data_IF_842855217095
#
_entry.id   IF_842855217095
#
_cell.length_a   1.000
_cell.length_b   1.000
_cell.length_c   1.000
_cell.angle_alpha   90.00
_cell.angle_beta   90.00
_cell.angle_gamma   90.00
#
_symmetry.space_group_name_H-M   'P 1'
#
loop_
_entity.id
_entity.type
_entity.pdbx_description
1 polymer ?
#
# COMPACT_ATOMS: atom_id res chain seq x y z
N UNK A 1 -13.09 -12.94 -7.30
CA UNK A 1 -12.17 -11.92 -6.76
C UNK A 1 -12.30 -10.76 -7.50
N UNK A 2 -12.33 -9.34 -6.41
CA UNK A 2 -12.22 -7.93 -7.11
C UNK A 2 -10.80 -7.42 -8.10
N UNK A 3 -11.04 -7.24 -9.19
CA UNK A 3 -9.67 -6.84 -9.41
C UNK A 3 -8.98 -6.23 -9.06
N UNK A 4 -9.03 -5.50 -8.02
CA UNK A 4 -7.97 -4.60 -6.93
C UNK A 4 -6.75 -5.82 -7.36
N UNK A 5 -7.26 -7.09 -6.74
CA UNK A 5 -6.34 -8.50 -6.42
C UNK A 5 -5.35 -8.56 -7.65
N UNK A 6 -5.77 -7.73 -8.96
CA UNK A 6 -4.60 -8.42 -10.20
C UNK A 6 -3.17 -7.66 -9.62
N UNK A 7 -3.09 -7.12 -8.93
CA UNK A 7 -1.66 -6.03 -8.58
C UNK A 7 -0.44 -7.45 -8.13
N UNK A 8 -1.41 -8.74 -7.66
CA UNK A 8 -0.29 -9.59 -6.95
C UNK A 8 0.00 -10.52 -7.98
N UNK A 9 -0.31 -10.43 -9.35
CA UNK A 9 0.02 -10.66 -10.24
C UNK A 9 1.42 -10.49 -10.88
N UNK A 10 1.73 -8.94 -9.99
CA UNK A 10 3.51 -8.68 -10.27
C UNK A 10 4.10 -9.48 -9.62
N UNK A 11 3.97 -10.18 -8.91
CA UNK A 11 4.86 -11.01 -7.99
C UNK A 11 5.35 -12.24 -8.63
N UNK A 12 4.83 -12.85 -10.11
CA UNK A 12 5.74 -13.47 -10.87
C UNK A 12 6.82 -12.44 -11.52
N UNK A 13 7.14 -11.22 -11.94
CA UNK A 13 8.20 -10.67 -12.13
C UNK A 13 9.66 -10.56 -11.53
N UNK A 14 8.96 -11.08 -9.91
CA UNK A 14 10.28 -11.49 -8.95
C UNK A 14 10.96 -12.46 -9.09
N UNK A 15 10.63 -13.30 -10.28
CA UNK A 15 11.36 -14.61 -11.21
C UNK A 15 12.47 -14.36 -11.54
N UNK A 16 12.07 -13.03 -12.56
CA UNK A 16 13.11 -12.08 -13.74
C UNK A 16 14.06 -11.48 -12.60
N UNK A 17 13.15 -10.25 -11.83
CA UNK A 17 14.07 -8.75 -11.79
C UNK A 17 14.25 -9.20 -10.04
N UNK A 18 15.33 -8.55 -9.78
CA UNK A 18 15.87 -8.82 -8.48
C UNK A 18 14.72 -8.03 -7.22
N UNK A 19 14.08 -6.92 -8.34
CA UNK A 19 13.58 -5.66 -7.46
C UNK A 19 12.02 -5.73 -8.48
N UNK A 20 10.94 -5.33 -7.43
CA UNK A 20 9.89 -5.39 -8.23
C UNK A 20 8.70 -3.90 -7.63
N UNK A 21 8.62 -2.86 -8.28
CA UNK A 21 7.84 -1.67 -7.64
C UNK A 21 6.21 -1.89 -8.40
N UNK A 22 5.71 -2.02 -7.54
CA UNK A 22 4.05 -1.89 -7.64
C UNK A 22 3.42 -0.81 -7.53
N UNK A 23 2.68 -0.07 -8.48
CA UNK A 23 2.93 1.31 -8.05
C UNK A 23 1.03 1.91 -8.59
N UNK A 24 0.06 1.72 -7.57
CA UNK A 24 -1.80 2.04 -8.26
C UNK A 24 -1.46 3.14 -9.67
N UNK A 25 -2.30 3.24 -10.74
CA UNK A 25 -2.41 3.63 -11.77
C UNK A 25 -3.12 5.23 -11.48
N UNK A 26 -3.68 5.60 -10.04
CA UNK A 26 -3.89 6.70 -9.85
C UNK A 26 -2.42 7.32 -8.91
N UNK A 27 -1.54 7.12 -9.05
CA UNK A 27 -0.28 7.76 -8.57
C UNK A 27 0.37 8.57 -9.42
N UNK A 28 0.89 9.91 -9.34
CA UNK A 28 1.67 10.85 -10.39
C UNK A 28 3.06 11.03 -9.55
N UNK A 29 4.03 10.29 -10.97
CA UNK A 29 5.81 9.86 -10.12
C UNK A 29 5.77 11.68 -11.06
N UNK A 30 6.52 12.30 -9.88
CA UNK A 30 7.51 13.58 -10.11
C UNK A 30 8.64 13.34 -10.90
N UNK A 31 8.81 14.13 -11.54
CA UNK A 31 9.76 14.13 -12.79
C UNK A 31 11.46 13.83 -12.12
N UNK A 32 11.87 14.41 -11.23
CA UNK A 32 12.24 14.74 -10.29
C UNK A 32 12.63 13.57 -9.21
N UNK A 33 12.00 12.44 -9.15
CA UNK A 33 11.90 11.77 -8.19
C UNK A 33 12.99 10.89 -8.16
N UNK A 34 13.82 10.75 -7.23
CA UNK A 34 14.88 9.30 -7.40
C UNK A 34 13.88 8.40 -7.47
N UNK A 35 14.96 7.47 -7.41
CA UNK A 35 15.00 5.95 -8.04
C UNK A 35 14.55 5.19 -6.43
N UNK A 36 13.28 4.86 -6.68
CA UNK A 36 12.71 4.57 -5.09
C UNK A 36 13.09 3.09 -4.98
N UNK A 37 14.03 2.11 -6.05
CA UNK A 37 14.27 1.05 -6.11
C UNK A 37 15.65 1.41 -4.83
N UNK A 38 16.24 2.55 -4.83
CA UNK A 38 17.72 2.45 -4.07
C UNK A 38 16.83 2.83 -2.26
N UNK A 39 16.01 3.04 -2.44
CA UNK A 39 15.47 2.90 -0.67
C UNK A 39 14.64 1.83 -0.37
N UNK A 40 15.19 0.60 -1.04
CA UNK A 40 15.13 -0.93 -0.28
C UNK A 40 15.70 -1.47 -0.06
N UNK A 41 16.49 -1.81 0.63
CA UNK A 41 18.24 -2.34 0.86
C UNK A 41 17.52 -3.60 0.36
N UNK A 42 18.57 -4.53 0.56
CA UNK A 42 18.88 -5.78 -0.20
C UNK A 42 18.22 -6.62 1.53
N UNK A 43 18.57 -6.34 2.61
CA UNK A 43 17.78 -6.82 3.50
C UNK A 43 16.57 -7.00 4.09
N UNK A 44 15.78 -6.21 3.65
CA UNK A 44 14.43 -6.21 3.28
C UNK A 44 13.57 -7.03 2.27
N UNK A 45 12.83 -7.49 2.84
CA UNK A 45 11.50 -8.26 1.77
C UNK A 45 11.01 -7.14 1.18
N UNK A 46 10.13 -6.22 1.22
CA UNK A 46 9.25 -5.18 1.62
C UNK A 46 9.00 -4.34 1.87
N UNK A 47 9.33 -3.32 1.28
CA UNK A 47 8.71 -1.68 1.51
C UNK A 47 7.44 -0.98 1.02
N UNK A 48 7.04 -0.09 2.06
CA UNK A 48 5.99 0.65 1.57
C UNK A 48 5.60 1.52 2.93
N UNK A 49 5.20 2.73 2.66
CA UNK A 49 4.76 3.89 3.68
C UNK A 49 3.41 3.34 4.87
N UNK A 50 3.63 3.34 5.93
CA UNK A 50 3.09 3.08 6.75
C UNK A 50 2.55 4.61 7.19
N UNK A 51 0.50 4.42 6.78
CA UNK A 51 -0.12 5.22 6.48
C UNK A 51 -0.67 6.47 7.81
N UNK A 52 -0.13 5.79 8.64
CA UNK A 52 -0.49 6.72 10.05
C UNK A 52 0.41 7.65 10.16
N UNK A 53 1.72 7.42 9.78
CA UNK A 53 2.61 8.41 9.80
C UNK A 53 2.82 9.30 9.04
N UNK A 54 2.18 9.34 8.11
CA UNK A 54 2.32 10.20 6.90
C UNK A 54 2.20 11.84 8.10
N UNK A 55 2.78 12.87 7.25
CA UNK A 55 1.55 14.24 7.81
C UNK A 55 0.67 14.28 7.26
N UNK A 56 -0.29 13.81 7.42
CA UNK A 56 -1.82 14.23 7.75
C UNK A 56 -2.66 15.33 8.37
N UNK A 57 -4.01 15.26 7.35
CA UNK A 57 -4.72 16.62 8.07
C UNK A 57 -5.59 15.89 9.38
N UNK A 58 -5.92 16.52 10.51
CA UNK A 58 -6.90 15.92 11.24
C UNK A 58 -8.03 15.55 11.09
N UNK A 59 -8.64 15.87 10.38
CA UNK A 59 -9.44 15.08 9.37
C UNK A 59 -9.24 13.27 8.87
N UNK A 60 -8.25 13.88 8.16
CA UNK A 60 -7.62 12.46 8.23
C UNK A 60 -7.24 11.36 8.40
N UNK A 61 -6.41 12.23 9.79
CA UNK A 61 -6.28 10.96 11.02
C UNK A 61 -7.28 10.55 11.66
N UNK A 62 -8.41 11.29 11.81
CA UNK A 62 -9.87 10.18 12.18
C UNK A 62 -10.53 9.34 11.09
N UNK A 63 -10.18 10.08 9.94
CA UNK A 63 -10.98 8.14 9.21
C UNK A 63 -9.98 7.55 8.96
N UNK A 64 -8.41 7.58 9.29
CA UNK A 64 -7.39 6.36 9.24
C UNK A 64 -7.80 5.66 10.20
N UNK A 65 -7.88 5.99 11.77
CA UNK A 65 -8.29 5.37 12.99
C UNK A 65 -9.33 4.76 12.88
N UNK A 66 -10.74 5.19 12.02
CA UNK A 66 -12.17 4.58 12.41
C UNK A 66 -11.52 3.85 10.71
N UNK A 67 -11.10 3.51 9.60
CA UNK A 67 -10.78 2.59 9.04
C UNK A 67 -9.96 1.54 9.42
N UNK A 68 -8.42 1.99 9.90
CA UNK A 68 -7.74 1.02 10.62
C UNK A 68 -8.41 0.07 11.63
N UNK A 69 -9.44 0.95 12.66
CA UNK A 69 -10.22 -0.69 13.53
C UNK A 69 -11.36 -1.51 12.73
N UNK A 70 -11.94 -1.09 11.69
CA UNK A 70 -12.62 -1.56 10.86
C UNK A 70 -12.04 -2.89 10.42
N UNK A 71 -10.47 -2.50 9.89
CA UNK A 71 -10.09 -3.24 8.83
C UNK A 71 -9.45 -4.35 9.94
N UNK A 72 -8.47 -4.18 11.01
CA UNK A 72 -7.41 -4.98 11.60
C UNK A 72 -7.99 -5.04 13.79
N UNK A 73 -9.09 -4.21 13.72
CA UNK A 73 -9.39 -4.86 15.25
C UNK A 73 -9.40 -6.10 15.37
N UNK A 74 -10.07 -6.73 14.45
CA UNK A 74 -10.94 -8.15 14.71
C UNK A 74 -9.56 -9.53 14.06
N UNK A 75 -8.23 -9.05 13.70
CA UNK A 75 -7.37 -9.81 13.00
C UNK A 75 -6.28 -10.19 15.18
N UNK A 76 -6.92 -11.17 15.38
CA UNK A 76 -6.13 -11.52 16.66
C UNK A 76 -5.12 -11.94 16.37
N UNK A 77 -4.58 -13.01 15.51
CA UNK A 77 -3.28 -13.51 15.08
C UNK A 77 -2.12 -12.75 15.13
N UNK A 78 -2.36 -11.48 14.26
CA UNK A 78 -1.29 -11.00 14.03
C UNK A 78 -1.35 -9.04 15.08
N UNK A 79 -0.46 -9.06 15.10
CA UNK A 79 0.04 -7.64 16.08
C UNK A 79 0.23 -6.34 15.25
N UNK A 80 -0.56 -5.57 14.67
CA UNK A 80 -0.89 -4.06 14.25
C UNK A 80 -0.72 -3.44 14.78
N UNK A 81 0.12 -3.48 16.41
CA UNK A 81 0.11 -2.51 16.92
C UNK A 81 -0.26 -1.09 17.21
N UNK A 82 -1.58 -1.15 17.58
CA UNK A 82 -2.88 0.07 17.35
C UNK A 82 -1.85 1.19 18.30
N UNK A 83 -2.12 2.34 18.13
CA UNK A 83 -1.56 3.84 18.83
C UNK A 83 -2.92 4.66 18.52
N UNK A 84 -2.71 6.09 19.23
CA UNK A 84 -3.89 6.92 19.16
C UNK A 84 -4.02 7.42 17.77
N UNK A 85 -3.50 6.90 17.29
CA UNK A 85 -3.35 6.68 15.48
C UNK A 85 -4.23 5.87 14.54
N UNK A 86 -4.69 5.03 15.29
CA UNK A 86 -5.31 3.96 14.88
C UNK A 86 -3.79 2.70 14.60
N UNK A 87 -4.12 1.50 13.66
CA UNK A 87 -3.78 -0.13 13.90
C UNK A 87 -2.05 0.61 12.91
N UNK A 88 -1.06 -0.06 12.74
CA UNK A 88 -0.14 0.08 12.04
C UNK A 88 -0.25 -0.81 10.85
N UNK A 89 -0.74 -0.04 9.34
CA UNK A 89 -0.86 -0.54 8.39
C UNK A 89 -0.21 0.23 6.85
N UNK A 90 0.39 -0.32 6.36
CA UNK A 90 1.13 0.40 4.95
C UNK A 90 -0.14 0.70 3.98
N UNK A 91 0.18 1.30 3.50
CA UNK A 91 -0.78 1.99 2.18
C UNK A 91 0.07 1.30 1.09
N UNK A 92 -0.84 0.60 0.41
CA UNK A 92 -0.78 -0.41 -0.75
C UNK A 92 -0.58 0.57 -2.14
N UNK A 93 -0.56 2.05 -1.96
CA UNK A 93 -0.76 2.47 -3.51
C UNK A 93 0.81 2.78 -4.30
N UNK A 94 1.99 2.47 -3.45
CA UNK A 94 3.29 2.03 -3.79
C UNK A 94 3.56 0.66 -2.67
N UNK A 95 4.13 -0.21 -3.68
CA UNK A 95 5.10 -1.10 -2.81
C UNK A 95 6.24 -1.45 -3.64
N UNK A 96 7.55 -1.95 -3.06
CA UNK A 96 8.52 -2.17 -3.45
C UNK A 96 9.10 -3.21 -2.98
N UNK A 97 9.34 -4.36 -3.68
CA UNK A 97 9.67 -5.62 -3.16
C UNK A 97 11.32 -6.71 -3.30
N UNK A 98 11.53 -7.03 -2.69
CA UNK A 98 12.78 -7.71 -3.31
C UNK A 98 12.35 -9.04 -3.42
N UNK A 99 13.20 -9.52 -4.39
CA UNK A 99 13.04 -11.19 -4.80
C UNK A 99 13.18 -12.38 -3.76
N UNK A 100 13.38 -12.57 -2.58
CA UNK A 100 13.56 -12.50 -1.22
C UNK A 100 11.45 -12.58 -1.18
N UNK A 101 11.37 -12.37 -1.26
CA UNK A 101 9.52 -12.05 -1.01
C UNK A 101 8.63 -13.58 -1.59
N UNK A 102 9.93 -14.08 -2.95
CA UNK A 102 9.40 -15.33 -3.37
C UNK A 102 9.45 -16.49 -2.50
N UNK A 103 10.26 -16.68 -1.21
CA UNK A 103 10.22 -17.02 -0.22
C UNK A 103 8.66 -17.86 0.75
N UNK A 104 8.23 -16.68 0.80
CA UNK A 104 7.28 -16.60 1.44
C UNK A 104 6.07 -17.32 0.74
N UNK A 105 5.59 -16.89 -0.65
CA UNK A 105 4.75 -17.16 -0.95
C UNK A 105 5.04 -18.99 -1.50
N UNK A 106 5.97 -19.41 -0.79
CA UNK A 106 5.98 -20.91 -0.59
C UNK A 106 5.69 -21.86 -2.29
N UNK A 107 6.42 -20.67 -3.46
CA UNK A 107 6.06 -22.06 -4.74
C UNK A 107 4.12 -21.65 -5.44
N UNK A 108 4.00 -21.03 -4.62
CA UNK A 108 2.52 -20.75 -4.74
C UNK A 108 2.42 -19.38 -5.97
N UNK A 109 1.51 -19.28 -7.12
CA UNK A 109 1.31 -18.59 -8.01
C UNK A 109 0.37 -17.45 -7.44
N UNK A 110 0.71 -16.10 -7.90
CA UNK A 110 -0.33 -14.79 -7.01
C UNK A 110 -1.38 -15.88 -7.10
N UNK A 111 -2.14 -16.28 -7.74
CA UNK A 111 -4.05 -16.65 -7.70
C UNK A 111 -4.06 -17.57 -7.08
N UNK A 112 -2.95 -18.61 -6.28
CA UNK A 112 -3.02 -19.10 -5.46
C UNK A 112 -2.62 -18.97 -4.11
N UNK A 113 -1.58 -17.82 -3.99
CA UNK A 113 -1.67 -17.18 -2.59
C UNK A 113 -3.00 -16.02 -2.47
N UNK A 114 -3.56 -15.01 -3.40
CA UNK A 114 -4.92 -14.93 -2.76
C UNK A 114 -6.08 -15.39 -2.64
N UNK A 115 -6.19 -16.80 -2.42
CA UNK A 115 -6.90 -17.58 -3.19
C UNK A 115 -7.37 -18.64 -1.94
N UNK A 116 -5.73 -18.45 -1.14
CA UNK A 116 -5.97 -19.51 0.22
C UNK A 116 -7.24 -19.19 1.39
N UNK A 117 -7.33 -20.26 1.87
CA UNK A 117 -9.11 -20.22 2.38
C UNK A 117 -8.84 -18.91 3.70
N UNK A 118 -7.66 -18.65 4.33
CA UNK A 118 -7.22 -17.72 5.45
C UNK A 118 -7.24 -16.36 4.92
N UNK A 119 -7.83 -16.03 3.49
CA UNK A 119 -8.11 -14.67 3.25
C UNK A 119 -9.06 -14.26 2.21
N UNK A 120 -10.04 -15.48 2.28
CA UNK A 120 -11.49 -15.52 1.50
C UNK A 120 -12.15 -14.36 2.16
N UNK A 121 -12.17 -14.11 3.42
CA UNK A 121 -13.15 -13.29 3.94
C UNK A 121 -12.55 -11.82 3.41
N UNK A 122 -11.76 -11.33 3.93
CA UNK A 122 -10.82 -10.13 2.57
C UNK A 122 -11.14 -10.08 1.17
N UNK A 123 -11.13 -11.38 0.51
CA UNK A 123 -11.42 -11.63 -0.73
C UNK A 123 -12.78 -11.00 -1.46
N UNK A 124 -13.50 -11.79 -0.51
CA UNK A 124 -14.78 -11.91 -0.94
C UNK A 124 -15.35 -11.10 -0.27
N UNK A 125 -14.94 -9.97 0.80
CA UNK A 125 -15.43 -8.66 1.52
C UNK A 125 -16.53 -8.97 2.40
N UNK A 126 -16.20 -10.03 3.07
CA UNK A 126 -16.98 -10.28 4.28
C UNK A 126 -17.37 -9.46 5.28
N UNK A 127 -18.32 -9.21 5.79
CA UNK A 127 -18.58 -8.56 7.27
C UNK A 127 -18.03 -7.58 7.49
N UNK A 128 -17.02 -6.87 8.34
CA UNK A 128 -16.30 -5.83 8.11
C UNK A 128 -15.27 -5.81 7.16
N UNK A 129 -15.05 -6.23 6.00
CA UNK A 129 -13.72 -6.76 5.38
C UNK A 129 -14.38 -6.24 3.81
N UNK A 130 -15.89 -5.65 3.97
CA UNK A 130 -16.85 -5.02 3.05
C UNK A 130 -16.07 -4.54 1.88
N UNK A 131 -15.13 -3.51 2.75
CA UNK A 131 -14.56 -2.77 2.35
C UNK A 131 -12.63 -3.08 2.35
N UNK A 132 -12.20 -4.08 2.10
CA UNK A 132 -11.56 -4.38 2.16
C UNK A 132 -10.51 -4.21 0.81
N UNK A 133 -9.30 -3.97 0.64
CA UNK A 133 -8.61 -4.10 -0.59
C UNK A 133 -7.49 -5.16 0.04
N UNK A 134 -6.55 -4.80 -1.71
CA UNK A 134 -5.50 -5.84 -1.35
C UNK A 134 -4.73 -5.47 0.00
N UNK A 135 -4.57 -4.10 0.49
CA UNK A 135 -3.81 -3.86 1.14
C UNK A 135 -4.48 -4.51 2.41
N UNK A 136 -5.65 -4.75 3.27
CA UNK A 136 -5.66 -5.60 4.18
C UNK A 136 -5.19 -6.87 4.16
N UNK A 137 -5.14 -7.77 2.60
CA UNK A 137 -4.87 -9.45 2.86
C UNK A 137 -2.91 -9.11 3.12
N UNK A 138 -2.29 -8.04 2.60
CA UNK A 138 -0.95 -7.84 2.05
C UNK A 138 -0.77 -7.55 3.86
N UNK A 139 -0.97 -6.04 4.01
CA UNK A 139 -0.50 -6.29 5.58
C UNK A 139 -1.01 -7.34 6.57
N UNK A 140 -1.69 -8.47 6.63
CA UNK A 140 -1.99 -9.24 6.92
C UNK A 140 -1.05 -10.03 7.16
N UNK A 141 -0.71 -10.70 6.07
CA UNK A 141 0.64 -11.66 5.40
C UNK A 141 1.91 -11.13 5.53
N UNK A 142 2.15 -9.92 5.39
CA UNK A 142 3.66 -9.46 5.74
C UNK A 142 3.61 -9.73 7.31
N UNK A 143 2.51 -9.38 8.19
CA UNK A 143 2.75 -9.69 9.76
C UNK A 143 2.50 -11.03 10.47
N UNK A 144 1.63 -11.64 9.39
CA UNK A 144 1.70 -13.40 9.71
C UNK A 144 2.76 -14.37 9.48
N UNK A 145 3.34 -13.75 8.44
CA UNK A 145 4.60 -14.51 7.99
C UNK A 145 5.85 -14.06 8.27
N UNK A 146 5.93 -12.45 8.92
CA UNK A 146 7.03 -11.55 9.37
C UNK A 146 7.79 -11.58 8.53
N UNK A 147 7.79 -10.90 7.45
CA UNK A 147 8.01 -10.43 6.09
C UNK A 147 9.27 -9.25 6.98
N UNK A 148 10.67 -9.57 6.39
CA UNK A 148 11.42 -8.33 6.67
C UNK A 148 10.84 -6.74 5.95
N UNK A 149 10.46 -5.54 6.37
CA UNK A 149 9.86 -4.45 6.13
C UNK A 149 10.42 -3.58 6.42
N UNK A 150 10.44 -2.70 5.82
CA UNK A 150 10.86 -1.26 5.42
C UNK A 150 10.14 -0.58 5.59
N UNK A 151 9.53 0.53 6.87
CA UNK A 151 8.78 1.72 6.40
C UNK A 151 9.37 2.98 5.80
N UNK A 152 9.06 2.79 4.28
CA UNK A 152 9.54 3.60 3.28
C UNK A 152 9.27 5.21 3.88
N UNK A 153 10.01 6.30 3.64
CA UNK A 153 9.68 7.42 4.06
C UNK A 153 8.28 8.33 3.43
N UNK A 154 7.65 8.86 4.27
CA UNK A 154 6.03 9.34 3.60
C UNK A 154 6.33 10.03 2.32
N UNK A 155 7.02 10.35 1.86
CA UNK A 155 7.35 11.16 0.57
C UNK A 155 7.53 10.27 -1.07
N UNK A 156 6.95 9.07 -0.54
CA UNK A 156 7.19 8.18 -1.48
C UNK A 156 5.27 7.63 -1.80
N UNK A 157 5.22 7.94 -0.63
CA UNK A 157 3.15 7.89 -0.73
C UNK A 157 2.21 9.25 -0.66
N UNK A 158 2.45 10.38 -1.09
CA UNK A 158 1.39 11.58 -0.75
C UNK A 158 0.55 11.78 -1.00
N UNK A 159 -0.49 11.35 0.23
CA UNK A 159 -1.69 11.11 -0.26
C UNK A 159 -2.92 12.62 -0.89
N UNK A 160 -2.90 12.61 -1.91
CA UNK A 160 -3.27 14.42 -2.55
C UNK A 160 -3.83 15.28 -1.88
N UNK A 161 -5.14 14.56 -1.24
CA UNK A 161 -6.31 15.10 -0.70
C UNK A 161 -5.62 15.54 1.23
N UNK A 162 -4.70 14.67 1.37
CA UNK A 162 -4.84 14.41 2.91
C UNK A 162 -3.40 14.76 3.58
N UNK A 163 -2.50 14.80 2.67
CA UNK A 163 -1.23 14.95 3.16
C UNK A 163 -0.74 16.84 3.03
N UNK A 164 -0.24 17.13 4.12
CA UNK A 164 -0.30 18.56 4.74
C UNK A 164 1.42 19.10 3.84
N UNK A 165 1.94 18.32 3.40
CA UNK A 165 3.04 18.27 2.60
C UNK A 165 3.44 17.79 1.66
N UNK A 166 2.33 18.00 0.41
CA UNK A 166 2.11 17.42 -0.55
C UNK A 166 3.38 17.81 -1.70
N UNK A 167 3.51 19.11 -1.77
CA UNK A 167 4.70 19.76 -2.43
C UNK A 167 5.89 18.64 -2.39
N UNK A 168 6.61 17.95 -0.90
CA UNK A 168 7.86 17.76 -0.68
C UNK A 168 7.39 15.92 -1.14
N UNK A 169 6.58 15.62 -1.92
CA UNK A 169 6.09 13.83 -2.14
C UNK A 169 6.89 13.81 -3.42
N UNK A 170 7.86 12.76 -3.59
CA UNK A 170 8.11 11.93 -4.93
C UNK A 170 6.98 11.66 -5.62
N UNK A 171 6.15 10.84 -5.10
CA UNK A 171 5.34 10.44 -5.58
C UNK A 171 3.74 11.02 -5.05
N UNK A 172 2.95 11.23 -5.54
CA UNK A 172 1.72 11.90 -5.06
C UNK A 172 -0.13 11.18 -5.73
N UNK A 173 -0.63 10.30 -4.64
CA UNK A 173 -1.65 9.54 -4.94
C UNK A 173 -2.84 10.20 -5.05
N UNK A 174 -3.69 9.88 -5.84
CA UNK A 174 -4.74 10.59 -5.90
C UNK A 174 -5.76 9.53 -5.80
N UNK A 175 -5.99 9.08 -4.73
CA UNK A 175 -6.64 7.88 -3.80
C UNK A 175 -8.00 7.81 -3.95
N UNK A 176 -8.92 9.27 -4.17
CA UNK A 176 -10.00 9.46 -3.86
C UNK A 176 -10.62 9.81 -5.30
N UNK A 177 -11.46 9.18 -5.81
CA UNK A 177 -12.20 9.14 -7.06
C UNK A 177 -12.87 10.66 -7.18
N UNK A 178 -13.27 11.38 -6.42
CA UNK A 178 -13.33 12.66 -6.56
C UNK A 178 -12.30 13.52 -6.44
N UNK A 179 -11.19 13.99 -6.53
CA UNK A 179 -10.17 14.46 -6.82
C UNK A 179 -9.00 13.52 -7.99
N UNK A 180 -9.60 12.58 -8.20
CA UNK A 180 -8.75 12.21 -9.57
C UNK A 180 -9.21 13.26 -10.93
N UNK A 181 -8.21 13.58 -11.33
CA UNK A 181 -8.22 14.38 -12.97
C UNK A 181 -8.83 13.72 -13.67
N UNK A 182 -10.28 13.60 -14.18
CA UNK A 182 -11.55 13.01 -14.60
C UNK A 182 -11.75 13.57 -15.94
N UNK A 183 -11.94 14.97 -16.02
CA UNK A 183 -12.23 15.69 -17.14
C UNK A 183 -11.53 16.44 -18.67
N UNK A 184 -10.29 15.64 -18.51
CA UNK A 184 -8.95 15.71 -18.88
C UNK A 184 -8.32 16.93 -18.41
N UNK A 185 -8.24 17.06 -17.09
CA UNK A 185 -7.48 17.86 -16.83
C UNK A 185 -5.92 17.31 -17.10
N UNK A 186 -5.25 18.18 -17.30
CA UNK A 186 -3.80 18.11 -17.25
C UNK A 186 -2.85 17.98 -16.20
N UNK A 187 -2.35 16.95 -15.43
CA UNK A 187 -1.46 16.70 -14.58
C UNK A 187 -0.77 17.58 -13.99
N UNK A 188 0.41 17.94 -14.77
CA UNK A 188 1.52 18.04 -15.01
C UNK A 188 0.87 19.52 -14.74
N UNK A 189 0.23 20.55 -15.28
CA UNK A 189 -0.14 21.64 -14.89
C UNK A 189 -0.72 21.81 -13.47
N UNK A 190 -1.64 20.93 -12.90
CA UNK A 190 -2.15 20.28 -11.60
C UNK A 190 -1.42 20.55 -10.43
N UNK A 191 -0.34 19.18 -10.45
CA UNK A 191 1.42 19.56 -9.69
C UNK A 191 2.08 20.67 -9.90
N UNK A 192 1.85 21.25 -10.76
CA UNK A 192 2.82 22.60 -10.87
C UNK A 192 2.40 23.87 -10.04
N UNK A 193 0.76 23.73 -9.49
CA UNK A 193 -0.06 24.31 -8.55
C UNK A 193 0.33 23.93 -7.13
N UNK A 194 1.17 23.46 -7.00
CA UNK A 194 1.10 21.85 -5.18
C UNK A 194 2.66 21.88 -5.44
#
# INVERSE_FOLDING_TARGET
YLPIYEKENAFTYLRTYDQVAIIDSDVYIRPDAPNVFEDLEPEYDFGGVVEREMPITDAYKSKIRGYSAMQYQTIKHVDFKPNNLGYEFMNMGIMVMNKSVLNYLKGMTPLQFIRQPKYKAFVDGLGAWKWSTDQTLLNTWIKEDKLKVKNMHWKWNGLFSANTKIKECHFVHFFLKDKLPQAGENVEELMKKI
#
